data_IF_515742249756
#
_entry.id   IF_515742249756
#
_cell.length_a   1.000
_cell.length_b   1.000
_cell.length_c   1.000
_cell.angle_alpha   90.00
_cell.angle_beta   90.00
_cell.angle_gamma   90.00
#
_symmetry.space_group_name_H-M   'P 1'
#
loop_
_entity.id
_entity.type
_entity.pdbx_description
1 polymer ?
#
# COMPACT_ATOMS: atom_id res chain seq x y z
N UNK A 1 3.33 -14.46 -6.91
CA UNK A 1 2.64 -13.60 -6.26
C UNK A 1 3.08 -11.95 -6.85
N UNK A 2 2.18 -11.01 -6.58
CA UNK A 2 2.12 -9.83 -7.64
C UNK A 2 3.30 -8.92 -6.87
N UNK A 3 4.23 -8.47 -7.61
CA UNK A 3 5.28 -7.20 -6.98
C UNK A 3 4.81 -6.02 -6.24
N UNK A 4 3.98 -5.88 -5.98
CA UNK A 4 2.30 -5.23 -5.47
C UNK A 4 2.34 -5.98 -3.72
N UNK A 5 2.86 -7.08 -3.45
CA UNK A 5 2.24 -7.56 -1.90
C UNK A 5 3.24 -7.42 -1.86
N UNK A 6 5.17 -7.81 -2.49
CA UNK A 6 6.41 -7.59 -1.84
C UNK A 6 6.62 -6.30 -1.25
N UNK A 7 6.60 -5.59 -2.40
CA UNK A 7 6.80 -4.01 -1.29
C UNK A 7 6.06 -3.85 -0.44
N UNK A 8 4.59 -3.93 -0.43
CA UNK A 8 4.01 -3.07 0.98
C UNK A 8 4.47 -4.24 2.11
N UNK A 9 5.09 -5.04 1.84
CA UNK A 9 5.27 -6.18 3.25
C UNK A 9 6.45 -5.46 3.81
N UNK A 10 7.31 -4.17 2.81
CA UNK A 10 8.53 -3.82 3.44
C UNK A 10 8.18 -2.73 4.60
N UNK A 11 7.66 -1.51 4.01
CA UNK A 11 6.95 -0.56 5.26
C UNK A 11 6.36 -0.92 6.61
N UNK A 12 5.11 -1.68 6.55
CA UNK A 12 4.98 -2.66 7.90
C UNK A 12 5.82 -3.10 8.69
N UNK A 13 6.47 -4.24 8.16
CA UNK A 13 7.49 -5.28 8.45
C UNK A 13 8.11 -4.43 9.49
N UNK A 14 8.56 -3.21 9.54
CA UNK A 14 9.29 -2.23 10.18
C UNK A 14 8.85 -2.46 11.93
N UNK A 15 9.04 -2.48 12.75
CA UNK A 15 8.86 -2.87 14.12
C UNK A 15 7.60 -1.04 15.05
N UNK A 16 8.54 -0.07 14.49
CA UNK A 16 8.23 1.02 14.98
C UNK A 16 6.85 1.70 14.20
N UNK A 17 6.81 1.14 12.61
CA UNK A 17 5.71 0.87 12.01
C UNK A 17 4.50 0.20 12.40
N UNK A 18 4.62 -1.01 12.73
CA UNK A 18 3.65 -1.73 13.02
C UNK A 18 3.12 -1.26 14.54
N UNK A 19 4.11 -0.97 15.53
CA UNK A 19 3.48 -1.15 16.96
C UNK A 19 2.59 0.21 16.61
N UNK A 20 2.76 1.48 15.90
CA UNK A 20 2.26 2.46 16.00
C UNK A 20 1.08 2.28 15.62
N UNK A 21 0.73 1.33 13.78
CA UNK A 21 -0.71 1.29 13.43
C UNK A 21 -1.29 0.29 14.70
N UNK A 22 -0.79 -0.80 15.51
CA UNK A 22 -1.31 -1.42 16.33
C UNK A 22 -2.09 -0.10 17.45
N UNK A 23 -0.96 0.54 18.01
CA UNK A 23 -1.41 1.39 19.46
C UNK A 23 -2.65 2.42 18.40
N UNK A 24 -2.62 3.37 17.32
CA UNK A 24 -3.38 3.99 16.82
C UNK A 24 -4.97 3.01 16.51
N UNK A 25 -4.65 2.09 15.87
CA UNK A 25 -6.15 1.70 15.26
C UNK A 25 -6.86 0.72 16.40
N UNK A 26 -5.81 -0.13 17.18
CA UNK A 26 -6.53 -0.95 18.01
C UNK A 26 -6.88 0.09 19.72
N UNK A 27 -5.67 0.61 20.53
CA UNK A 27 -5.05 0.67 21.40
C UNK A 27 -6.04 3.03 21.66
N UNK A 28 -6.55 3.02 20.47
CA UNK A 28 -6.89 4.50 20.11
C UNK A 28 -5.72 5.99 20.62
N UNK A 29 -4.50 5.30 20.03
CA UNK A 29 -3.16 6.06 20.26
C UNK A 29 -2.29 5.52 21.78
N UNK A 30 -2.68 5.08 22.88
CA UNK A 30 -2.18 4.83 23.86
C UNK A 30 -1.20 3.57 23.44
N UNK A 31 0.58 3.85 24.03
CA UNK A 31 1.74 2.99 24.07
C UNK A 31 1.59 1.55 24.66
N UNK A 32 0.40 0.34 24.07
CA UNK A 32 0.47 -0.65 24.74
C UNK A 32 1.18 -1.55 24.02
N UNK A 33 1.67 -1.88 22.90
CA UNK A 33 3.14 -2.05 21.94
C UNK A 33 4.11 -1.48 21.90
N UNK A 34 4.60 -1.60 22.45
CA UNK A 34 6.26 -1.82 21.59
C UNK A 34 7.36 -2.14 20.84
N UNK A 35 8.13 -1.54 20.39
CA UNK A 35 8.46 -1.94 18.94
C UNK A 35 9.55 -3.39 19.19
N UNK A 36 10.18 -3.54 20.65
CA UNK A 36 11.06 -4.38 20.56
C UNK A 36 10.37 -5.45 21.45
N UNK A 37 9.45 -5.47 21.20
CA UNK A 37 8.38 -6.60 21.68
C UNK A 37 7.60 -7.37 20.71
N UNK A 38 8.00 -6.61 19.56
CA UNK A 38 7.40 -7.37 18.02
C UNK A 38 8.42 -8.42 17.80
N UNK A 39 7.69 -9.44 17.25
CA UNK A 39 8.66 -10.74 16.77
C UNK A 39 7.71 -10.97 15.40
N UNK A 40 8.96 -10.90 14.12
CA UNK A 40 8.31 -11.34 12.78
C UNK A 40 7.95 -13.07 12.68
N UNK A 41 7.11 -13.26 12.30
CA UNK A 41 6.33 -15.03 12.37
C UNK A 41 5.61 -14.50 10.67
N UNK A 42 6.69 -16.42 10.08
CA UNK A 42 5.54 -16.09 8.95
C UNK A 42 3.97 -17.36 9.37
N UNK A 43 2.83 -17.10 8.63
CA UNK A 43 1.85 -18.09 8.51
C UNK A 43 1.36 -18.10 7.66
N UNK A 44 2.23 -19.70 7.00
CA UNK A 44 1.38 -20.08 5.56
C UNK A 44 0.39 -20.61 5.65
N UNK A 45 -0.67 -21.35 5.12
CA UNK A 45 -2.14 -21.84 4.72
C UNK A 45 -2.11 -22.13 3.58
N UNK A 46 -1.82 -23.11 3.62
CA UNK A 46 -1.81 -24.44 2.45
C UNK A 46 -3.67 -25.37 2.40
N UNK A 47 -4.26 -24.77 1.12
CA UNK A 47 -5.71 -25.59 1.09
C UNK A 47 -5.62 -26.68 -0.51
N UNK A 48 -6.34 -27.40 -0.36
CA UNK A 48 -6.26 -27.97 -1.68
C UNK A 48 -8.12 -27.63 -2.41
N UNK A 49 -8.22 -26.76 -3.02
CA UNK A 49 -10.04 -26.24 -3.78
C UNK A 49 -10.25 -27.73 -4.70
N UNK A 50 -11.78 -27.20 -4.81
CA UNK A 50 -12.70 -28.71 -5.21
C UNK A 50 -11.76 -28.61 -7.22
N UNK A 51 -11.05 -27.64 -7.40
CA UNK A 51 -10.71 -27.66 -8.72
C UNK A 51 -9.25 -28.49 -8.42
N UNK A 52 -8.74 -29.32 -7.54
CA UNK A 52 -7.66 -30.19 -7.35
C UNK A 52 -6.80 -29.48 -7.20
N UNK A 53 -6.36 -28.35 -7.57
CA UNK A 53 -5.08 -27.51 -6.61
C UNK A 53 -4.77 -26.89 -5.86
N UNK A 54 -3.68 -27.16 -5.37
CA UNK A 54 -3.04 -26.46 -4.19
C UNK A 54 -3.01 -24.90 -4.19
N UNK A 55 -3.69 -24.11 -3.39
CA UNK A 55 -3.57 -22.72 -2.85
C UNK A 55 -2.38 -22.68 -1.88
N UNK A 56 -1.75 -21.31 -1.97
CA UNK A 56 -1.31 -20.64 -0.62
C UNK A 56 -1.82 -19.50 -0.44
N UNK A 57 -2.17 -19.47 0.89
CA UNK A 57 -2.82 -18.34 1.55
C UNK A 57 -2.16 -17.68 2.42
N UNK A 58 -1.28 -16.28 2.33
CA UNK A 58 -0.69 -15.85 3.29
C UNK A 58 -0.62 -14.67 3.51
N UNK A 59 -0.81 -14.21 4.92
CA UNK A 59 -1.11 -12.98 5.03
C UNK A 59 0.38 -12.12 4.79
N UNK A 60 -0.40 -10.63 4.56
CA UNK A 60 0.62 -9.91 4.36
C UNK A 60 2.05 -9.48 4.77
N UNK A 61 1.78 -9.49 6.95
CA UNK A 61 2.86 -9.14 7.67
C UNK A 61 1.61 -10.21 8.56
N UNK A 62 2.78 -10.65 9.84
CA UNK A 62 2.48 -11.32 11.08
C UNK A 62 3.44 -11.27 12.10
N UNK A 63 2.95 -10.58 13.37
CA UNK A 63 3.53 -10.58 14.61
C UNK A 63 3.85 -10.98 15.55
N UNK A 64 4.35 -11.82 16.77
CA UNK A 64 3.88 -12.22 17.85
C UNK A 64 3.98 -10.72 18.73
N UNK A 65 3.17 -10.25 19.32
CA UNK A 65 3.39 -9.52 20.49
C UNK A 65 4.05 -10.23 22.00
N UNK A 66 5.02 -10.37 22.24
CA UNK A 66 5.67 -10.24 23.23
C UNK A 66 6.32 -9.62 24.42
N UNK A 67 5.53 -10.17 25.75
CA UNK A 67 6.04 -9.19 26.96
C UNK A 67 6.85 -9.84 27.52
N UNK A 68 7.81 -9.70 28.43
CA UNK A 68 8.86 -10.26 29.41
C UNK A 68 8.76 -12.16 28.88
N UNK A 69 8.95 -11.87 27.60
CA UNK A 69 9.31 -13.53 27.09
C UNK A 69 8.00 -14.17 26.85
N UNK A 70 7.18 -13.66 26.87
CA UNK A 70 5.88 -14.63 26.74
C UNK A 70 4.81 -14.39 25.50
N UNK A 71 4.45 -14.90 24.59
CA UNK A 71 3.50 -14.37 23.85
C UNK A 71 2.33 -14.26 24.20
N UNK A 72 1.82 -12.82 23.74
CA UNK A 72 0.58 -12.29 24.19
C UNK A 72 -0.77 -12.35 23.48
N UNK A 73 -0.05 -11.78 21.89
CA UNK A 73 -0.84 -11.69 20.54
C UNK A 73 -0.30 -12.25 19.55
N UNK A 74 -0.55 -12.69 18.78
CA UNK A 74 -0.62 -13.21 17.28
C UNK A 74 -1.13 -11.49 16.26
N UNK A 75 -0.46 -10.73 16.24
CA UNK A 75 -1.00 -9.95 15.19
C UNK A 75 -0.99 -10.27 13.58
N UNK A 76 -1.73 -9.94 12.64
CA UNK A 76 -1.78 -9.77 11.45
C UNK A 76 -2.28 -8.40 10.51
N UNK A 77 -1.44 -7.87 9.68
CA UNK A 77 -2.11 -7.01 8.77
C UNK A 77 -2.52 -7.76 7.68
N UNK A 78 -3.69 -7.42 6.84
CA UNK A 78 -4.22 -7.67 5.51
C UNK A 78 -4.17 -6.21 4.52
N UNK A 79 -3.36 -6.32 3.69
CA UNK A 79 -3.61 -4.16 3.09
C UNK A 79 -4.52 -4.56 1.76
N UNK A 80 -5.42 -3.84 1.63
CA UNK A 80 -6.65 -3.74 0.36
C UNK A 80 -6.51 -2.45 -0.14
N UNK A 81 -6.72 -2.31 -1.25
CA UNK A 81 -6.61 -1.07 -2.32
C UNK A 81 -8.41 -1.16 -2.57
N UNK A 82 -8.76 -2.40 -2.90
CA UNK A 82 -10.13 -2.67 -3.08
C UNK A 82 -11.07 -3.42 -2.33
N UNK A 83 -12.46 -3.37 -2.23
CA UNK A 83 -13.56 -3.73 -1.25
C UNK A 83 -13.17 -5.12 -2.03
N UNK A 84 -13.04 -6.32 -1.22
CA UNK A 84 -13.07 -7.78 -1.03
C UNK A 84 -14.38 -8.06 -0.08
N UNK A 85 -14.90 -8.67 -1.30
CA UNK A 85 -16.57 -9.21 -0.28
C UNK A 85 -16.29 -10.16 0.18
N UNK A 86 -15.34 -11.40 0.22
CA UNK A 86 -15.12 -12.54 1.19
C UNK A 86 -13.90 -12.24 1.98
N UNK A 87 -13.55 -11.20 2.71
CA UNK A 87 -12.30 -10.89 3.30
C UNK A 87 -12.47 -11.58 5.16
N UNK A 88 -13.98 -11.48 5.22
CA UNK A 88 -14.09 -12.70 6.70
C UNK A 88 -13.94 -14.09 6.36
N UNK A 89 -14.39 -15.08 4.94
CA UNK A 89 -13.87 -15.83 4.93
C UNK A 89 -12.68 -16.06 4.92
N UNK A 90 -11.53 -15.12 4.11
CA UNK A 90 -10.21 -14.59 3.90
C UNK A 90 -9.36 -15.30 5.03
N UNK A 91 -10.03 -14.37 6.30
CA UNK A 91 -9.57 -14.45 7.78
C UNK A 91 -9.75 -15.22 8.04
N UNK A 92 -10.88 -16.26 8.15
CA UNK A 92 -11.37 -17.61 9.17
C UNK A 92 -10.09 -18.43 8.81
N UNK A 93 -9.97 -18.46 7.58
CA UNK A 93 -8.71 -19.29 7.23
C UNK A 93 -7.09 -18.95 7.68
N UNK A 94 -6.65 -17.54 7.59
CA UNK A 94 -5.66 -17.06 8.04
C UNK A 94 -5.65 -17.24 9.95
N UNK A 95 -6.59 -17.10 10.44
CA UNK A 95 -7.06 -17.57 11.92
C UNK A 95 -6.92 -18.49 12.75
N UNK A 96 -7.36 -19.90 11.27
CA UNK A 96 -7.31 -21.11 11.48
C UNK A 96 -5.92 -21.54 11.52
N UNK A 97 -5.32 -21.23 10.28
CA UNK A 97 -3.76 -21.94 10.30
C UNK A 97 -2.91 -21.31 11.02
N UNK A 98 -3.10 -19.83 12.03
CA UNK A 98 -2.58 -19.67 13.04
C UNK A 98 -2.67 -20.05 14.09
N UNK A 99 -4.21 -20.32 14.62
CA UNK A 99 -3.90 -21.33 15.82
C UNK A 99 -3.37 -22.96 15.78
N UNK A 100 -3.69 -23.50 14.46
CA UNK A 100 -2.86 -24.71 14.22
C UNK A 100 -1.27 -24.78 14.12
N UNK A 101 -0.96 -23.63 13.81
CA UNK A 101 0.35 -23.16 14.16
C UNK A 101 1.13 -23.31 15.63
N UNK A 102 0.21 -22.99 16.39
CA UNK A 102 0.24 -22.81 18.11
C UNK A 102 0.11 -24.29 18.55
N UNK A 103 0.03 -24.90 18.12
CA UNK A 103 -0.66 -26.24 18.66
C UNK A 103 0.38 -26.88 19.49
N UNK A 104 1.51 -26.98 19.17
CA UNK A 104 2.57 -27.47 19.82
C UNK A 104 3.23 -26.33 20.99
N UNK A 105 2.93 -25.13 21.01
CA UNK A 105 3.05 -24.01 22.03
C UNK A 105 2.38 -24.82 23.34
N UNK A 106 2.83 -24.64 24.69
CA UNK A 106 2.30 -24.37 26.19
C UNK A 106 0.88 -23.75 25.78
N UNK A 107 0.73 -22.60 25.75
CA UNK A 107 -0.05 -21.80 25.49
C UNK A 107 -0.82 -21.12 24.14
N UNK A 108 -1.75 -21.28 23.75
CA UNK A 108 -2.40 -20.61 22.72
C UNK A 108 -2.81 -19.41 23.21
N UNK A 109 -2.83 -18.61 21.63
CA UNK A 109 -2.70 -16.81 22.56
C UNK A 109 -3.96 -16.46 21.16
N UNK A 110 -4.08 -15.19 21.57
CA UNK A 110 -5.36 -14.69 20.46
C UNK A 110 -4.97 -14.16 19.21
N UNK A 111 -4.96 -14.62 17.94
CA UNK A 111 -4.77 -13.95 16.55
C UNK A 111 -5.95 -12.90 16.26
N UNK A 112 -5.38 -11.73 15.91
CA UNK A 112 -5.62 -10.44 15.76
C UNK A 112 -5.31 -9.86 13.94
N UNK A 113 -6.39 -10.70 13.54
CA UNK A 113 -6.05 -10.03 11.75
C UNK A 113 -6.69 -8.52 11.81
N UNK A 114 -5.79 -7.57 11.26
CA UNK A 114 -6.16 -6.43 10.85
C UNK A 114 -6.19 -6.08 9.13
N UNK A 115 -7.16 -5.12 8.75
CA UNK A 115 -7.44 -5.08 7.22
C UNK A 115 -7.22 -3.92 7.29
N UNK A 116 -6.34 -3.41 6.48
CA UNK A 116 -5.95 -2.01 6.30
C UNK A 116 -6.28 -1.21 4.79
N UNK A 117 -7.46 -0.42 4.92
CA UNK A 117 -7.65 -0.11 3.62
C UNK A 117 -7.81 1.30 2.91
N UNK A 118 -7.05 1.17 1.90
CA UNK A 118 -6.65 2.44 1.20
C UNK A 118 -7.15 3.16 0.84
N UNK A 119 -8.36 2.41 -0.10
CA UNK A 119 -9.50 2.87 -1.36
C UNK A 119 -10.03 4.09 -0.84
N UNK A 120 -9.67 5.24 -2.00
CA UNK A 120 -9.88 6.60 -1.69
C UNK A 120 -11.12 6.59 -2.70
N UNK A 121 -12.29 5.77 -3.06
CA UNK A 121 -13.20 6.59 -4.35
C UNK A 121 -14.40 5.78 -2.97
N UNK A 122 -14.63 4.93 -2.28
CA UNK A 122 -15.60 4.60 -1.62
C UNK A 122 -14.74 3.79 -0.23
N UNK A 123 -15.70 4.36 0.94
CA UNK A 123 -15.56 3.94 2.15
C UNK A 123 -16.21 1.40 1.99
N UNK A 124 -15.25 1.18 2.81
CA UNK A 124 -15.80 -0.13 2.90
C UNK A 124 -17.08 -0.58 2.79
N UNK A 125 -17.57 -0.87 1.63
CA UNK A 125 -18.90 -1.83 1.80
C UNK A 125 -19.39 -3.05 1.85
N UNK A 126 -18.19 -3.66 1.64
CA UNK A 126 -18.80 -5.22 1.88
C UNK A 126 -19.02 -5.78 3.38
N UNK A 127 -19.70 -6.42 3.47
CA UNK A 127 -19.79 -7.35 4.98
C UNK A 127 -18.39 -7.81 5.62
N UNK A 128 -18.75 -7.34 6.80
CA UNK A 128 -17.46 -7.38 7.91
C UNK A 128 -17.81 -9.07 8.55
N UNK A 129 -19.08 -9.14 8.60
CA UNK A 129 -18.79 -10.74 8.96
C UNK A 129 -19.21 -11.90 8.71
N UNK A 130 -18.63 -13.43 8.78
CA UNK A 130 -19.10 -14.13 8.14
C UNK A 130 -20.26 -14.84 7.83
N UNK A 131 -21.01 -14.69 8.84
CA UNK A 131 -22.36 -14.85 8.58
C UNK A 131 -23.21 -14.39 8.26
N UNK A 132 -22.63 -12.90 8.02
CA UNK A 132 -23.65 -11.75 6.46
C UNK A 132 -22.87 -12.98 5.01
N UNK A 133 -22.22 -13.72 4.69
CA UNK A 133 -21.37 -13.67 3.37
C UNK A 133 -22.66 -15.05 3.43
N UNK A 134 -22.49 -16.00 4.33
CA UNK A 134 -23.40 -17.23 4.19
C UNK A 134 -24.68 -17.24 4.48
N UNK A 135 -25.46 -18.40 3.66
CA UNK A 135 -26.95 -18.34 4.47
C UNK A 135 -27.12 -20.00 5.40
N UNK A 136 -27.44 -19.24 6.64
CA UNK A 136 -27.57 -20.38 7.78
C UNK A 136 -29.14 -20.07 7.96
N UNK A 137 -29.75 -21.82 7.89
CA UNK A 137 -30.88 -21.87 8.69
C UNK A 137 -31.13 -21.30 10.54
N UNK A 138 -31.86 -20.80 10.07
CA UNK A 138 -32.75 -20.37 11.47
C UNK A 138 -32.09 -21.30 13.06
N UNK A 139 -32.46 -22.68 13.15
CA UNK A 139 -32.20 -23.73 13.61
C UNK A 139 -30.75 -23.98 14.08
N UNK A 140 -29.56 -23.90 13.07
CA UNK A 140 -28.41 -24.13 12.76
C UNK A 140 -27.65 -22.89 13.24
N UNK A 141 -28.04 -21.58 13.48
CA UNK A 141 -27.28 -20.53 13.32
C UNK A 141 -26.78 -20.32 14.43
N UNK A 142 -26.85 -21.04 15.66
CA UNK A 142 -26.39 -21.45 17.08
C UNK A 142 -24.87 -22.03 16.62
N UNK A 143 -24.94 -23.15 15.76
CA UNK A 143 -24.17 -23.88 15.78
C UNK A 143 -23.02 -23.51 14.56
N UNK A 144 -23.31 -21.98 14.32
CA UNK A 144 -21.99 -21.76 13.21
C UNK A 144 -21.64 -20.24 13.88
N UNK A 145 -20.00 -19.94 13.99
CA UNK A 145 -19.26 -19.44 14.60
C UNK A 145 -19.18 -18.14 13.57
N UNK A 146 -19.24 -16.64 14.05
CA UNK A 146 -18.64 -15.85 13.27
C UNK A 146 -17.67 -14.92 13.41
N UNK A 147 -16.87 -15.18 12.31
CA UNK A 147 -15.20 -14.78 12.21
C UNK A 147 -15.86 -12.94 11.59
N UNK A 148 -15.04 -12.21 12.65
CA UNK A 148 -14.98 -10.96 12.02
C UNK A 148 -13.76 -10.10 11.27
N UNK A 149 -13.90 -9.49 10.71
CA UNK A 149 -13.18 -8.41 10.14
C UNK A 149 -12.90 -7.08 10.45
N UNK A 150 -11.34 -6.92 10.68
CA UNK A 150 -11.35 -5.68 11.99
C UNK A 150 -10.87 -4.25 10.40
N UNK A 151 -12.01 -4.19 9.71
CA UNK A 151 -11.47 -3.13 8.95
C UNK A 151 -11.05 -1.59 9.15
N UNK A 152 -10.22 -1.29 8.55
CA UNK A 152 -9.49 0.05 8.89
C UNK A 152 -9.62 0.69 8.01
N UNK A 153 -10.55 2.00 7.83
CA UNK A 153 -10.21 2.33 6.43
C UNK A 153 -9.34 3.90 6.45
N UNK A 154 -8.41 3.74 6.00
CA UNK A 154 -7.25 4.62 5.95
C UNK A 154 -7.20 5.71 5.53
N UNK A 155 -7.76 5.80 3.95
CA UNK A 155 -8.24 7.19 3.28
C UNK A 155 -9.24 7.96 4.39
N UNK A 156 -9.82 7.47 5.63
CA UNK A 156 -11.23 7.62 5.81
C UNK A 156 -10.91 8.24 7.66
N UNK A 157 -9.39 8.08 7.54
CA UNK A 157 -9.06 8.88 9.05
C UNK A 157 -9.14 9.85 9.22
N UNK A 158 -9.79 10.65 10.43
CA UNK A 158 -9.90 11.83 11.32
C UNK A 158 -8.04 12.64 11.00
N UNK A 159 -8.34 13.93 10.78
CA UNK A 159 -7.02 14.39 11.61
C UNK A 159 -6.33 14.19 12.74
N UNK A 160 -7.80 14.20 14.26
CA UNK A 160 -7.49 13.30 15.38
C UNK A 160 -6.99 12.34 15.43
N UNK A 161 -7.30 11.30 14.73
CA UNK A 161 -6.66 9.87 14.28
C UNK A 161 -5.59 9.74 13.98
N UNK A 162 -5.08 10.88 12.76
CA UNK A 162 -3.96 11.03 12.25
C UNK A 162 -2.97 11.59 13.18
N UNK A 163 -3.15 12.63 13.78
CA UNK A 163 -1.99 12.87 14.91
C UNK A 163 -1.65 12.29 15.96
N UNK A 164 -2.30 11.01 16.11
CA UNK A 164 -1.99 9.98 17.62
C UNK A 164 -0.79 9.01 16.18
N UNK A 165 -0.88 8.92 15.18
CA UNK A 165 0.28 8.19 15.15
C UNK A 165 1.65 9.26 15.15
N UNK A 166 3.04 8.72 15.61
CA UNK A 166 4.12 8.77 15.40
C UNK A 166 5.30 8.63 15.06
N UNK A 167 4.71 7.53 14.18
CA UNK A 167 5.67 6.47 13.07
C UNK A 167 5.89 7.51 11.82
N UNK A 168 7.04 7.11 10.76
CA UNK A 168 6.36 7.51 9.62
C UNK A 168 5.10 6.74 9.06
N UNK A 169 4.58 6.35 9.45
CA UNK A 169 2.87 5.80 8.93
C UNK A 169 1.65 6.89 8.93
N UNK A 170 2.33 7.82 9.65
CA UNK A 170 1.84 9.09 9.67
C UNK A 170 1.48 9.51 8.37
N UNK A 171 2.73 9.56 8.02
CA UNK A 171 2.95 10.63 6.26
C UNK A 171 2.28 9.71 5.21
N UNK A 172 1.84 8.12 5.04
CA UNK A 172 1.02 7.29 4.66
C UNK A 172 -0.55 7.41 5.14
N UNK A 173 -0.76 7.36 5.78
CA UNK A 173 -2.15 7.89 6.69
C UNK A 173 -2.81 9.27 5.62
N UNK A 174 -2.00 10.55 6.10
CA UNK A 174 -1.92 11.72 5.70
C UNK A 174 -2.17 11.80 4.29
N UNK A 175 -1.38 11.08 3.43
CA UNK A 175 -1.35 11.14 2.09
C UNK A 175 -2.68 10.68 1.85
N UNK A 176 -3.46 9.50 2.25
CA UNK A 176 -4.23 8.53 1.67
C UNK A 176 -5.49 9.55 1.86
N UNK A 177 -5.48 9.96 3.44
CA UNK A 177 -6.60 10.70 3.26
C UNK A 177 -6.68 12.19 2.60
N UNK A 178 -5.53 12.64 2.12
CA UNK A 178 -5.42 14.26 1.23
C UNK A 178 -5.73 13.91 -0.39
N UNK A 179 -5.29 12.57 -0.79
CA UNK A 179 -5.42 12.05 -2.09
C UNK A 179 -6.66 11.77 -2.25
N UNK A 180 -7.63 11.52 -1.60
CA UNK A 180 -9.16 11.23 -1.66
C UNK A 180 -9.73 12.50 -1.24
N UNK A 181 -9.08 13.16 -0.68
CA UNK A 181 -9.95 14.97 -0.67
C UNK A 181 -9.62 15.26 -2.17
N UNK A 182 -8.68 15.28 -2.73
CA UNK A 182 -7.92 15.83 -3.64
C UNK A 182 -6.93 15.07 -4.70
N UNK A 183 -7.66 14.52 -5.81
CA UNK A 183 -6.96 13.35 -6.43
C UNK A 183 -5.50 13.73 -7.16
N UNK A 184 -5.45 15.12 -7.50
CA UNK A 184 -4.77 15.90 -7.74
C UNK A 184 -3.26 16.63 -7.00
N UNK A 185 -3.82 15.62 -5.45
CA UNK A 185 -2.87 16.01 -3.95
C UNK A 185 -1.60 15.83 -4.33
N UNK A 186 -0.80 16.75 -3.81
CA UNK A 186 0.64 16.84 -4.21
C UNK A 186 1.39 17.17 -2.67
N UNK A 187 1.99 16.10 -2.21
CA UNK A 187 2.87 16.28 -0.89
C UNK A 187 3.25 16.95 -0.41
N UNK A 188 3.15 17.81 0.70
CA UNK A 188 3.65 18.96 1.45
C UNK A 188 4.39 18.35 2.67
N UNK A 189 4.31 17.33 3.09
CA UNK A 189 4.63 17.66 4.61
C UNK A 189 6.76 17.59 5.23
N UNK A 190 7.12 18.01 5.52
CA UNK A 190 7.99 18.49 5.98
C UNK A 190 8.62 17.88 7.27
N UNK A 191 7.93 16.99 7.83
CA UNK A 191 8.52 15.85 8.50
C UNK A 191 9.58 14.81 8.01
N UNK A 192 10.79 14.91 8.57
CA UNK A 192 11.65 13.90 8.25
C UNK A 192 11.48 12.49 8.43
N UNK A 193 11.49 11.72 7.02
CA UNK A 193 11.33 10.08 7.11
C UNK A 193 12.04 9.42 7.20
N UNK A 194 12.05 8.13 8.45
CA UNK A 194 12.73 7.66 8.69
C UNK A 194 13.41 6.26 7.82
N UNK A 195 11.93 6.06 7.25
CA UNK A 195 11.94 4.67 6.28
C UNK A 195 11.73 5.10 5.03
N UNK A 196 12.77 6.22 4.19
CA UNK A 196 12.39 6.88 2.92
C UNK A 196 12.15 5.95 1.54
N UNK A 197 13.00 4.84 1.42
CA UNK A 197 12.88 3.34 0.61
C UNK A 197 11.46 3.12 0.51
N UNK A 198 11.38 2.38 1.82
CA UNK A 198 9.87 1.74 2.29
C UNK A 198 8.50 2.66 1.95
N UNK A 199 8.95 4.32 2.64
CA UNK A 199 7.82 4.89 1.98
C UNK A 199 7.52 5.35 0.34
N UNK A 200 8.53 5.32 -0.01
CA UNK A 200 8.59 5.75 -1.62
C UNK A 200 8.54 4.22 -2.55
N UNK A 201 8.85 3.28 -2.21
CA UNK A 201 7.97 1.37 -2.70
C UNK A 201 6.42 1.95 -2.50
N UNK A 202 6.31 1.99 -1.23
CA UNK A 202 4.97 2.01 -1.05
C UNK A 202 3.96 2.91 -1.30
N UNK A 203 4.34 3.97 -1.31
CA UNK A 203 3.67 4.82 -2.29
C UNK A 203 3.44 4.36 -3.97
N UNK A 204 4.75 4.30 -4.86
CA UNK A 204 4.36 3.51 -6.03
C UNK A 204 3.58 2.42 -6.35
N UNK A 205 3.35 1.18 -5.33
CA UNK A 205 2.60 0.31 -5.83
C UNK A 205 1.29 0.68 -5.60
N UNK A 206 0.96 1.86 -4.06
CA UNK A 206 -0.58 1.67 -3.80
C UNK A 206 -1.22 2.60 -4.77
N UNK A 207 -0.27 3.49 -5.05
CA UNK A 207 -0.89 4.69 -6.29
C UNK A 207 -0.94 3.98 -7.54
N UNK A 208 -0.18 2.97 -8.06
CA UNK A 208 0.57 2.37 -9.33
C UNK A 208 1.70 3.60 -9.89
N UNK A 209 1.82 4.66 -9.19
CA UNK A 209 2.64 5.59 -9.88
C UNK A 209 4.00 5.49 -10.01
N UNK A 210 4.88 4.70 -10.81
CA UNK A 210 5.76 5.08 -11.00
C UNK A 210 7.55 5.68 -10.49
N UNK A 211 6.86 6.60 -11.02
CA UNK A 211 7.91 7.92 -10.19
C UNK A 211 8.32 7.81 -9.13
N UNK A 212 7.60 7.54 -7.88
CA UNK A 212 7.77 7.32 -6.94
C UNK A 212 9.28 6.40 -6.88
N UNK A 213 9.24 5.01 -7.60
CA UNK A 213 10.23 4.27 -7.62
C UNK A 213 11.43 4.82 -8.43
N UNK A 214 11.28 5.32 -9.38
CA UNK A 214 12.36 6.63 -10.12
C UNK A 214 12.89 7.36 -9.07
N UNK A 215 12.17 8.03 -7.99
CA UNK A 215 13.02 8.35 -7.12
C UNK A 215 13.88 7.64 -6.28
N UNK A 216 13.68 6.44 -5.94
CA UNK A 216 14.28 5.89 -5.18
C UNK A 216 15.63 5.29 -5.24
N UNK A 217 16.00 5.42 -7.15
CA UNK A 217 17.48 5.38 -7.63
C UNK A 217 17.56 6.81 -7.51
N UNK A 218 17.50 7.62 -7.51
CA UNK A 218 17.96 9.09 -7.13
C UNK A 218 17.85 9.42 -6.25
N UNK A 219 17.96 9.15 -4.93
CA UNK A 219 17.10 9.36 -3.48
C UNK A 219 18.31 10.09 -2.72
N UNK A 220 18.90 10.82 -3.38
CA UNK A 220 20.31 11.18 -2.01
C UNK A 220 19.53 12.92 -2.22
N UNK A 221 19.49 13.43 -0.86
CA UNK A 221 18.76 14.33 -0.38
C UNK A 221 17.49 14.05 -0.17
N UNK A 222 16.77 12.98 -0.67
CA UNK A 222 15.19 13.30 0.03
C UNK A 222 15.18 12.81 1.43
N UNK A 223 14.81 13.90 2.12
CA UNK A 223 13.99 13.94 3.53
C UNK A 223 12.85 13.72 4.27
N UNK A 224 11.98 14.25 3.55
CA UNK A 224 10.87 14.14 3.37
C UNK A 224 9.89 14.61 2.00
N UNK A 225 8.75 14.72 2.65
CA UNK A 225 7.86 14.80 1.23
C UNK A 225 7.91 15.99 0.46
N UNK A 226 7.97 17.26 0.94
CA UNK A 226 8.33 18.08 0.07
C UNK A 226 9.51 17.79 -1.22
N UNK A 227 10.48 17.47 -0.87
CA UNK A 227 11.60 16.82 -1.54
C UNK A 227 11.11 15.64 -2.48
N UNK A 228 10.09 15.05 -1.79
CA UNK A 228 9.74 14.05 -2.96
C UNK A 228 9.01 14.69 -3.86
N UNK A 229 7.93 15.33 -3.79
CA UNK A 229 7.10 16.05 -4.12
C UNK A 229 7.60 17.42 -5.52
N UNK A 230 9.23 17.62 -4.79
CA UNK A 230 9.56 18.49 -6.02
C UNK A 230 10.39 18.01 -7.10
N UNK A 231 10.75 16.68 -6.57
CA UNK A 231 11.27 15.91 -7.56
C UNK A 231 10.14 15.13 -8.50
N UNK A 232 9.08 14.74 -8.39
CA UNK A 232 8.09 14.35 -9.32
C UNK A 232 7.61 15.67 -10.07
N UNK A 233 7.56 17.25 -9.75
CA UNK A 233 7.55 17.60 -10.49
C UNK A 233 8.61 18.24 -11.28
N UNK A 234 10.26 17.94 -11.13
CA UNK A 234 10.75 18.87 -12.13
C UNK A 234 11.10 17.19 -12.98
N UNK A 235 10.45 15.87 -12.48
CA UNK A 235 10.11 14.71 -13.69
C UNK A 235 9.69 14.78 -14.40
N UNK A 236 8.49 15.36 -13.84
CA UNK A 236 7.23 15.97 -14.76
C UNK A 236 7.51 16.84 -15.80
N UNK A 237 8.43 17.69 -15.58
CA UNK A 237 8.58 18.88 -16.39
C UNK A 237 9.44 18.31 -17.30
N UNK A 238 10.42 17.43 -17.17
CA UNK A 238 11.45 16.68 -17.80
C UNK A 238 10.92 16.20 -19.14
N UNK A 239 9.84 15.14 -18.90
CA UNK A 239 9.40 14.22 -19.38
C UNK A 239 8.36 15.22 -20.58
N UNK A 240 8.03 15.95 -20.10
CA UNK A 240 7.20 17.14 -20.35
C UNK A 240 7.94 17.49 -21.98
N UNK A 241 9.44 17.72 -21.84
CA UNK A 241 9.92 18.85 -22.52
C UNK A 241 10.47 17.40 -23.52
N UNK A 242 10.63 16.09 -22.89
CA UNK A 242 11.35 15.37 -23.85
C UNK A 242 10.15 15.40 -25.17
N UNK A 243 8.97 14.78 -24.39
CA UNK A 243 7.40 14.28 -25.62
C UNK A 243 7.65 15.63 -26.78
N UNK A 244 7.47 16.69 -25.83
CA UNK A 244 7.55 18.09 -27.37
C UNK A 244 8.43 18.19 -27.89
N UNK A 245 10.01 17.84 -27.67
CA UNK A 245 10.89 17.37 -28.56
C UNK A 245 10.39 16.37 -29.79
N UNK A 246 9.81 15.37 -29.09
CA UNK A 246 10.28 14.30 -29.86
C UNK A 246 8.56 14.18 -31.10
N UNK A 247 7.61 15.13 -30.41
CA UNK A 247 6.19 15.03 -31.42
C UNK A 247 6.60 16.23 -32.46
N UNK A 248 7.72 17.64 -31.65
CA UNK A 248 8.35 18.42 -32.75
C UNK A 248 8.44 17.89 -34.25
N UNK A 249 9.89 17.21 -33.52
CA UNK A 249 10.85 16.20 -33.88
C UNK A 249 9.69 15.37 -35.45
N UNK A 250 9.22 14.31 -34.98
CA UNK A 250 7.88 13.66 -35.72
C UNK A 250 7.19 14.20 -36.56
N UNK A 251 6.53 15.76 -36.23
CA UNK A 251 6.33 16.54 -36.97
C UNK A 251 7.03 17.25 -38.38
N UNK A 252 8.12 17.89 -38.03
CA UNK A 252 9.40 17.89 -38.92
C UNK A 252 9.63 17.01 -39.64
N UNK A 253 9.83 15.70 -39.49
CA UNK A 253 10.14 14.99 -40.40
C UNK A 253 8.64 14.51 -41.32
N UNK A 254 7.64 14.15 -40.71
CA UNK A 254 6.36 14.28 -41.52
C UNK A 254 6.29 15.27 -42.98
N UNK A 255 6.80 16.40 -42.14
CA UNK A 255 6.42 17.74 -43.22
C UNK A 255 7.83 17.81 -44.33
N UNK A 256 8.82 16.90 -44.04
CA UNK A 256 9.84 17.08 -45.23
C UNK A 256 9.94 15.81 -46.06
N UNK A 257 8.90 14.35 -45.23
CA UNK A 257 8.11 13.02 -46.01
C UNK A 257 7.08 13.74 -47.62
N UNK A 258 6.62 14.74 -46.92
CA UNK A 258 5.43 15.60 -47.75
C UNK A 258 6.01 16.46 -48.65
N UNK A 259 7.18 16.65 -48.74
CA UNK A 259 7.97 17.77 -49.72
C UNK A 259 7.41 19.28 -49.38
N UNK A 260 6.91 19.50 -48.10
CA UNK A 260 6.38 20.60 -48.18
C UNK A 260 7.34 21.55 -47.55
N UNK A 261 8.51 21.26 -47.23
CA UNK A 261 9.28 22.27 -46.92
C UNK A 261 10.78 21.70 -47.72
N UNK A 262 10.62 21.35 -49.17
CA UNK A 262 11.70 21.08 -50.34
C UNK A 262 11.81 22.00 -50.87
N UNK A 263 11.01 22.82 -51.52
CA UNK A 263 11.37 24.12 -51.87
C UNK A 263 11.20 25.22 -51.09
N UNK A 264 11.66 25.36 -49.77
CA UNK A 264 12.30 26.42 -49.17
C UNK A 264 13.77 26.23 -48.90
N UNK A 265 14.39 25.20 -49.10
CA UNK A 265 16.07 25.19 -49.47
C UNK A 265 16.22 25.40 -50.31
N UNK A 266 15.57 25.28 -52.05
CA UNK A 266 16.30 25.61 -53.17
C UNK A 266 16.13 27.21 -53.39
N UNK A 267 15.10 27.92 -53.01
CA UNK A 267 15.62 29.69 -53.28
C UNK A 267 16.22 30.39 -52.59
N UNK A 268 17.47 29.62 -52.30
CA UNK A 268 18.41 30.58 -52.22
C UNK A 268 19.37 30.95 -53.86
N UNK A 269 19.40 31.97 -54.07
CA UNK A 269 20.16 32.71 -55.25
C UNK A 269 21.73 32.37 -54.79
N UNK A 270 22.28 31.75 -55.74
CA UNK A 270 23.54 31.19 -55.72
C UNK A 270 23.85 32.99 -56.00
N UNK A 271 25.16 33.56 -55.49
CA UNK A 271 26.18 34.45 -55.54
C UNK A 271 27.18 34.26 -56.47
N UNK A 272 26.50 34.12 -58.06
CA UNK A 272 27.50 33.84 -59.24
C UNK A 272 27.06 34.36 -60.08
N UNK A 273 27.57 35.74 -60.68
CA UNK A 273 27.61 35.99 -62.02
C UNK A 273 27.13 38.12 -61.67
N UNK A 274 28.47 38.57 -61.72
CA UNK A 274 28.63 39.41 -62.22
C UNK A 274 29.91 39.85 -61.87
#
# INVERSE_FOLDING_TARGET
MKEKDITQKVLEDNNDIFADIVNVLLFGGKPEVEENELVNTTVHSQYKAEDGKVHEQERDIAKYWKRGGTDIVLYGIENQTKVEKRMPARISGYEGASYRGQYDKKTIVPVITMVLYYGTDRKWTAPKNLKSLIKVQDNLDKYVNDTKANVFEIAWLTDEQIAKFTSDYKIVANFFVNKRKNKDYIPDDKTTIKHVDEILKFLSVMTGDSRYEEILSDKEGVSNMCDVAQRLEDRGIEKGLQKGREEGNQMIYSLVEDESISCLLYTSPSPRDS
#
